data_IF_534329922588
#
_entry.id   IF_534329922588
#
_cell.length_a   1.000
_cell.length_b   1.000
_cell.length_c   1.000
_cell.angle_alpha   90.00
_cell.angle_beta   90.00
_cell.angle_gamma   90.00
#
_symmetry.space_group_name_H-M   'P 1'
#
loop_
_entity.id
_entity.type
_entity.pdbx_description
1 polymer ?
#
# COMPACT_ATOMS: atom_id res chain seq x y z
N UNK A 1 3.39 11.41 4.78
CA UNK A 1 1.83 11.69 4.56
C UNK A 1 1.14 12.49 5.19
N UNK A 2 0.55 12.05 6.21
CA UNK A 2 -0.15 12.99 7.57
C UNK A 2 0.38 14.07 8.44
N UNK A 3 1.72 14.30 8.67
CA UNK A 3 2.54 14.89 9.23
C UNK A 3 2.95 15.91 8.56
N UNK A 4 3.42 16.07 7.44
CA UNK A 4 3.96 16.54 6.17
C UNK A 4 3.44 17.08 5.08
N UNK A 5 3.02 16.44 4.65
CA UNK A 5 1.69 16.44 3.25
C UNK A 5 0.18 16.93 3.62
N UNK A 6 0.03 16.82 4.84
CA UNK A 6 -1.70 17.37 5.23
C UNK A 6 -2.47 16.27 4.79
N UNK A 7 -2.35 14.80 4.50
CA UNK A 7 -2.95 13.94 3.83
C UNK A 7 -3.77 12.74 4.66
N UNK A 8 -4.90 13.26 5.44
CA UNK A 8 -5.11 13.28 6.32
C UNK A 8 -7.00 13.68 5.99
N UNK A 9 -8.13 13.18 6.38
CA UNK A 9 -9.54 13.94 6.28
C UNK A 9 -9.46 14.52 7.57
N UNK A 10 -9.29 14.23 8.33
CA UNK A 10 -9.71 14.67 10.36
C UNK A 10 -8.97 15.60 10.30
N UNK A 11 -7.30 15.60 10.37
CA UNK A 11 -6.48 16.43 10.82
C UNK A 11 -6.27 17.79 9.60
N UNK A 12 -7.14 17.40 8.53
CA UNK A 12 -7.00 18.48 7.44
C UNK A 12 -5.92 18.43 6.46
N UNK A 13 -5.80 19.79 5.65
CA UNK A 13 -4.76 20.33 4.97
C UNK A 13 -3.12 20.61 5.70
N UNK A 14 -3.39 20.46 7.35
CA UNK A 14 -2.35 21.65 7.48
C UNK A 14 -0.92 20.66 7.64
N UNK A 15 -0.03 21.14 7.51
CA UNK A 15 1.50 20.62 7.73
C UNK A 15 1.97 21.03 9.16
N UNK A 16 2.40 19.51 9.59
CA UNK A 16 2.39 19.87 11.27
C UNK A 16 4.28 19.52 11.76
N UNK A 17 5.01 19.83 10.59
CA UNK A 17 6.65 19.04 10.27
C UNK A 17 6.73 20.53 9.93
N UNK A 18 7.58 21.55 11.21
CA UNK A 18 8.47 22.76 10.48
C UNK A 18 9.89 22.14 9.74
N UNK A 19 10.29 23.08 8.41
CA UNK A 19 11.29 22.49 8.28
C UNK A 19 12.27 23.32 8.27
N UNK A 20 12.56 23.40 10.03
CA UNK A 20 13.72 24.00 10.22
C UNK A 20 15.40 23.29 10.81
N UNK A 21 16.20 23.46 10.19
CA UNK A 21 17.10 22.59 9.50
C UNK A 21 17.84 22.30 11.05
N UNK A 22 17.78 23.64 11.72
CA UNK A 22 18.19 22.86 13.46
C UNK A 22 17.97 21.90 13.87
N UNK A 23 18.96 21.20 14.65
CA UNK A 23 19.13 19.67 14.85
C UNK A 23 17.98 19.64 16.28
N UNK A 24 18.17 20.89 16.99
CA UNK A 24 17.33 21.61 18.10
C UNK A 24 15.89 21.53 18.36
N UNK A 25 14.99 21.79 17.60
CA UNK A 25 13.67 21.83 17.18
C UNK A 25 13.28 20.49 18.24
N UNK A 26 13.54 20.61 19.38
CA UNK A 26 12.53 19.93 20.32
C UNK A 26 11.27 20.09 20.98
N UNK A 27 10.61 21.42 20.20
CA UNK A 27 9.14 22.08 20.77
C UNK A 27 8.66 21.62 19.26
N UNK A 28 7.87 20.14 19.45
CA UNK A 28 6.30 20.06 18.62
C UNK A 28 5.19 21.07 18.45
N UNK A 29 5.18 21.77 17.45
CA UNK A 29 4.44 22.96 17.35
C UNK A 29 2.70 22.73 17.44
N UNK A 30 3.02 21.57 17.92
CA UNK A 30 1.27 21.32 18.20
C UNK A 30 0.92 20.42 19.93
N UNK A 31 -0.09 20.91 19.98
CA UNK A 31 -0.44 19.92 21.33
C UNK A 31 -0.52 18.36 21.07
N UNK A 32 -0.27 17.92 23.13
CA UNK A 32 -0.10 16.85 22.90
C UNK A 32 -1.50 15.99 22.55
N UNK A 33 -2.79 16.72 22.36
CA UNK A 33 -3.17 16.20 21.99
C UNK A 33 -3.58 15.86 20.61
N UNK A 34 -3.52 16.83 19.84
CA UNK A 34 -2.64 16.40 18.25
C UNK A 34 -1.92 15.82 17.81
N UNK A 35 -0.90 15.56 18.64
CA UNK A 35 -0.18 14.65 18.77
C UNK A 35 -0.65 13.00 18.86
N UNK A 36 -1.29 12.66 19.85
CA UNK A 36 -2.04 11.44 20.14
C UNK A 36 -3.15 11.24 19.01
N UNK A 37 -3.86 12.03 18.08
CA UNK A 37 -4.60 12.14 16.92
C UNK A 37 -3.78 11.61 15.90
N UNK A 38 -2.64 11.92 15.64
CA UNK A 38 -1.71 12.00 14.94
C UNK A 38 -0.98 10.35 14.90
N UNK A 39 -0.62 10.17 15.86
CA UNK A 39 -0.67 8.51 16.34
C UNK A 39 -1.39 7.42 15.66
N UNK A 40 -2.71 7.53 16.45
CA UNK A 40 -3.97 6.98 15.97
C UNK A 40 -3.69 7.06 14.51
N UNK A 41 -4.40 7.67 13.63
CA UNK A 41 -3.97 8.02 12.21
C UNK A 41 -2.98 6.76 11.30
N UNK A 42 -1.68 7.38 12.10
CA UNK A 42 -0.77 6.76 11.57
C UNK A 42 -0.93 4.87 11.40
N UNK A 43 -1.35 4.67 12.93
CA UNK A 43 -1.52 3.34 13.34
C UNK A 43 -2.42 2.71 12.11
N UNK A 44 -3.85 3.14 12.13
CA UNK A 44 -5.16 3.22 11.34
C UNK A 44 -4.39 2.99 9.94
N UNK A 45 -3.67 3.97 9.52
CA UNK A 45 -3.60 3.94 7.84
C UNK A 45 -2.60 2.87 7.57
N UNK A 46 -1.42 2.31 8.79
CA UNK A 46 -0.73 1.54 8.58
C UNK A 46 -1.60 0.08 8.82
N UNK A 47 -2.52 -0.19 9.60
CA UNK A 47 -3.29 -1.46 9.36
C UNK A 47 -4.04 -1.45 8.03
N UNK A 48 -4.80 -0.56 7.34
CA UNK A 48 -5.39 -0.36 6.30
C UNK A 48 -4.00 -1.01 5.41
N UNK A 49 -2.89 -0.47 5.41
CA UNK A 49 -2.17 -1.13 4.43
C UNK A 49 -2.19 -2.19 4.55
N UNK A 50 -1.45 -2.46 5.68
CA UNK A 50 -1.41 -3.98 5.71
C UNK A 50 -2.78 -5.14 5.54
N UNK A 51 -4.18 -4.93 5.65
CA UNK A 51 -4.78 -5.56 5.32
C UNK A 51 -5.01 -5.69 3.65
N UNK A 52 -4.88 -4.58 3.19
CA UNK A 52 -5.02 -4.20 1.86
C UNK A 52 -4.01 -5.44 1.24
N UNK A 53 -2.62 -5.02 1.69
CA UNK A 53 -1.41 -5.88 1.07
C UNK A 53 -1.65 -7.21 1.23
N UNK A 54 -2.07 -7.47 2.79
CA UNK A 54 -2.55 -8.99 2.87
C UNK A 54 -3.38 -9.69 2.15
N UNK A 55 -4.66 -8.94 1.52
CA UNK A 55 -5.73 -9.75 1.07
C UNK A 55 -5.48 -9.59 -0.34
N UNK A 56 -4.62 -8.68 -0.89
CA UNK A 56 -3.96 -8.42 -2.47
C UNK A 56 -3.27 -9.94 -2.64
N UNK A 57 -2.28 -10.52 -1.23
CA UNK A 57 -1.41 -10.94 -1.79
C UNK A 57 -2.45 -12.71 -1.53
N UNK A 58 -3.15 -13.08 -0.55
CA UNK A 58 -4.03 -13.63 -0.88
C UNK A 58 -4.90 -13.87 -1.91
N UNK A 59 -5.58 -12.88 -2.60
CA UNK A 59 -6.17 -13.10 -3.69
C UNK A 59 -5.16 -13.57 -5.09
N UNK A 60 -3.89 -13.60 -5.21
CA UNK A 60 -3.08 -13.74 -5.98
C UNK A 60 -2.29 -15.28 -5.55
N UNK A 61 -2.61 -15.90 -4.25
CA UNK A 61 -1.86 -16.97 -3.83
C UNK A 61 -1.32 -17.89 -5.03
N UNK A 62 -2.26 -18.56 -5.79
CA UNK A 62 -1.95 -19.66 -6.98
C UNK A 62 -0.63 -19.02 -7.68
N UNK A 63 -0.87 -17.47 -7.92
CA UNK A 63 0.13 -17.02 -8.69
C UNK A 63 1.45 -16.87 -8.00
N UNK A 64 1.62 -16.47 -6.74
CA UNK A 64 3.00 -16.81 -5.79
C UNK A 64 3.14 -17.83 -5.32
N UNK A 65 2.13 -19.01 -5.77
CA UNK A 65 3.12 -20.19 -5.48
C UNK A 65 3.58 -20.80 -7.01
N UNK A 66 2.96 -20.22 -8.10
CA UNK A 66 3.77 -20.65 -9.43
C UNK A 66 5.14 -20.31 -8.97
N UNK A 67 4.68 -18.30 -8.66
CA UNK A 67 6.03 -17.96 -8.80
C UNK A 67 7.07 -18.53 -7.94
N UNK A 68 7.11 -19.23 -6.52
CA UNK A 68 7.68 -19.74 -5.57
C UNK A 68 8.24 -20.93 -6.27
N UNK A 69 7.59 -21.90 -6.74
CA UNK A 69 8.19 -23.44 -7.50
C UNK A 69 9.13 -22.80 -8.74
N UNK A 70 8.72 -22.10 -9.70
CA UNK A 70 10.11 -21.34 -10.50
C UNK A 70 11.10 -20.63 -9.97
N UNK A 71 11.42 -20.12 -8.87
CA UNK A 71 12.18 -19.76 -7.84
C UNK A 71 12.78 -20.38 -7.15
N UNK A 72 12.33 -21.83 -6.99
CA UNK A 72 13.16 -22.81 -6.38
C UNK A 72 13.93 -23.62 -7.11
N UNK A 73 13.27 -23.71 -8.61
CA UNK A 73 14.22 -24.09 -9.62
C UNK A 73 15.31 -23.53 -10.00
N UNK A 74 15.12 -22.02 -10.35
CA UNK A 74 16.04 -21.24 -10.83
C UNK A 74 16.91 -20.38 -10.46
N UNK A 75 16.39 -20.08 -9.11
CA UNK A 75 16.73 -19.07 -7.95
C UNK A 75 16.83 -17.59 -8.10
N UNK A 76 16.87 -17.10 -9.39
CA UNK A 76 16.61 -16.14 -10.03
C UNK A 76 15.54 -15.75 -11.33
N UNK A 77 14.40 -14.56 -11.43
CA UNK A 77 13.52 -14.58 -12.30
C UNK A 77 13.70 -12.92 -12.81
N UNK A 78 13.90 -13.25 -14.24
CA UNK A 78 14.10 -11.97 -15.15
C UNK A 78 13.08 -11.40 -15.30
N UNK A 79 12.74 -9.67 -15.22
CA UNK A 79 11.78 -8.83 -15.89
C UNK A 79 10.60 -9.43 -16.77
N UNK A 80 11.23 -10.19 -17.67
CA UNK A 80 10.01 -10.53 -18.87
C UNK A 80 9.84 -12.02 -18.28
N UNK A 81 10.58 -12.86 -17.80
CA UNK A 81 9.79 -14.10 -17.44
C UNK A 81 8.62 -13.64 -16.75
N UNK A 82 8.60 -13.01 -15.15
CA UNK A 82 8.01 -12.35 -14.31
C UNK A 82 6.62 -11.68 -14.97
N UNK A 83 7.31 -11.26 -16.11
CA UNK A 83 5.71 -10.43 -17.02
C UNK A 83 4.94 -11.76 -17.58
N UNK A 84 5.75 -12.51 -18.10
CA UNK A 84 5.16 -13.38 -18.89
C UNK A 84 4.75 -14.61 -17.85
N UNK A 85 4.98 -14.41 -16.14
CA UNK A 85 4.41 -15.53 -15.62
C UNK A 85 2.76 -14.84 -15.43
N UNK A 86 3.04 -13.54 -14.95
CA UNK A 86 1.56 -12.92 -14.74
C UNK A 86 0.43 -12.75 -15.75
N UNK A 87 1.25 -12.26 -16.83
CA UNK A 87 -0.17 -12.00 -17.77
C UNK A 87 -0.46 -13.38 -18.15
N UNK A 88 0.43 -14.29 -18.35
CA UNK A 88 -0.54 -15.97 -18.63
C UNK A 88 -1.50 -16.19 -17.06
N UNK A 89 -1.07 -15.78 -16.22
CA UNK A 89 -2.35 -15.97 -14.99
C UNK A 89 -3.37 -14.88 -15.00
N UNK A 90 -3.17 -13.89 -15.32
CA UNK A 90 -4.30 -12.65 -15.42
C UNK A 90 -5.10 -13.04 -16.60
N UNK A 91 -4.40 -13.57 -17.81
CA UNK A 91 -5.61 -14.14 -18.66
C UNK A 91 -6.76 -15.27 -18.20
N UNK A 92 -6.33 -15.89 -17.68
CA UNK A 92 -7.15 -17.16 -16.22
C UNK A 92 -7.97 -16.65 -15.66
N UNK A 93 -7.51 -15.33 -15.53
CA UNK A 93 -8.72 -15.04 -13.95
C UNK A 93 -9.99 -13.82 -14.81
N UNK A 94 -9.79 -14.01 -15.87
CA UNK A 94 -10.86 -12.97 -16.53
C UNK A 94 -12.17 -13.55 -16.28
N UNK A 95 -13.42 -13.52 -15.31
CA UNK A 95 -14.79 -14.16 -15.73
C UNK A 95 -15.00 -12.88 -17.19
N UNK A 96 -15.79 -13.39 -17.84
CA UNK A 96 -16.67 -13.13 -18.84
C UNK A 96 -17.35 -11.95 -17.64
N UNK A 97 -17.39 -10.90 -18.31
CA UNK A 97 -17.88 -9.44 -18.33
C UNK A 97 -19.16 -9.60 -19.01
N UNK A 98 -20.13 -10.30 -18.45
CA UNK A 98 -21.49 -10.50 -19.28
C UNK A 98 -21.57 -8.84 -19.77
N UNK A 99 -21.43 -8.46 -20.62
CA UNK A 99 -22.16 -7.55 -21.00
C UNK A 99 -23.65 -7.74 -20.77
N UNK A 100 -24.44 -6.61 -19.75
CA UNK A 100 -25.71 -6.26 -19.56
C UNK A 100 -25.51 -4.80 -20.12
N UNK A 101 -26.00 -5.08 -21.50
CA UNK A 101 -27.14 -4.66 -22.74
C UNK A 101 -28.46 -4.34 -22.01
N UNK A 102 -28.76 -3.40 -21.75
CA UNK A 102 -30.48 -2.81 -21.54
C UNK A 102 -30.47 -1.69 -20.62
N UNK A 103 -31.08 -0.82 -20.92
CA UNK A 103 -31.72 -0.37 -22.14
C UNK A 103 -32.42 1.35 -22.22
#
# INVERSE_FOLDING_TARGET
MIVKYGMDKDLGTVTYLENNKSEYNMFRGYSEKTAQIIDEKIKTYMADCYEKSKKLVIQNKQLIEKLSVVLLDKEYLNKEEFELIIKNFSKAKKPAVKKIVKK
#
